data_IF_602404082128
#
_entry.id   IF_602404082128
#
_cell.length_a   1.000
_cell.length_b   1.000
_cell.length_c   1.000
_cell.angle_alpha   90.00
_cell.angle_beta   90.00
_cell.angle_gamma   90.00
#
_symmetry.space_group_name_H-M   'P 1'
#
loop_
_entity.id
_entity.type
_entity.pdbx_description
1 polymer ?
#
# COMPACT_ATOMS: atom_id res chain seq x y z
N UNK A 1 -1.76 31.13 2.88
CA UNK A 1 -1.76 31.16 0.92
C UNK A 1 -1.81 33.07 0.66
N UNK A 2 -1.08 33.26 -0.05
CA UNK A 2 -1.26 35.20 -0.36
C UNK A 2 -2.78 34.79 -0.82
N UNK A 3 -3.36 34.06 -1.31
CA UNK A 3 -4.90 34.30 -1.61
C UNK A 3 -6.00 34.19 -1.15
N UNK A 4 -5.32 33.32 0.27
CA UNK A 4 -6.14 33.12 1.66
C UNK A 4 -6.23 33.69 3.01
N UNK A 5 -6.82 34.21 3.96
CA UNK A 5 -6.21 34.65 4.96
C UNK A 5 -5.60 35.76 5.32
N UNK A 6 -4.65 35.51 6.46
CA UNK A 6 -4.12 36.83 6.83
C UNK A 6 -2.23 36.56 6.53
N UNK A 7 -2.38 35.53 5.73
CA UNK A 7 -0.95 35.11 5.78
C UNK A 7 -0.12 34.38 6.58
N UNK A 8 -0.88 34.02 8.27
CA UNK A 8 -0.11 33.59 8.97
C UNK A 8 -0.32 32.11 9.32
N UNK A 9 0.28 31.14 8.68
CA UNK A 9 -0.20 29.73 8.64
C UNK A 9 0.32 28.66 9.59
N UNK A 10 -0.04 28.18 10.48
CA UNK A 10 0.06 27.36 11.51
C UNK A 10 0.45 25.47 10.78
N UNK A 11 2.24 25.40 11.05
CA UNK A 11 2.55 23.99 10.39
C UNK A 11 2.75 23.43 11.21
N UNK A 12 2.02 22.03 11.39
CA UNK A 12 2.22 20.69 12.26
C UNK A 12 2.67 19.35 11.12
N UNK A 13 4.32 19.07 11.02
CA UNK A 13 4.55 18.20 10.03
C UNK A 13 4.20 16.50 10.34
N UNK A 14 3.88 16.67 11.48
CA UNK A 14 3.56 15.32 11.92
C UNK A 14 2.01 14.87 11.85
N UNK A 15 1.42 15.76 10.97
CA UNK A 15 -0.60 15.98 11.16
C UNK A 15 -1.08 16.31 9.39
N UNK A 16 -0.01 16.44 8.57
CA UNK A 16 -0.73 16.69 7.21
C UNK A 16 1.00 16.31 6.50
N UNK A 17 0.26 16.26 5.37
CA UNK A 17 1.53 16.37 4.40
C UNK A 17 2.40 17.13 3.96
N UNK A 18 1.49 18.24 3.57
CA UNK A 18 1.71 19.63 2.43
C UNK A 18 2.77 19.73 4.25
N UNK A 19 2.14 20.33 5.27
CA UNK A 19 3.40 20.41 6.62
C UNK A 19 4.13 19.93 6.52
N UNK A 20 4.10 18.33 6.46
CA UNK A 20 5.38 17.42 5.97
C UNK A 20 6.48 17.97 5.75
N UNK A 21 5.99 18.52 4.31
CA UNK A 21 6.99 18.55 3.42
C UNK A 21 7.71 20.08 3.56
N UNK A 22 6.98 21.10 3.91
CA UNK A 22 7.08 22.18 4.85
C UNK A 22 7.96 22.39 5.62
N UNK A 23 8.03 21.24 6.61
CA UNK A 23 8.66 20.44 7.71
C UNK A 23 10.03 20.51 7.31
N UNK A 24 9.92 19.34 6.45
CA UNK A 24 11.52 19.36 5.76
C UNK A 24 12.17 20.26 5.03
N UNK A 25 11.73 21.03 4.43
CA UNK A 25 12.40 22.36 3.71
C UNK A 25 12.69 23.28 4.73
N UNK A 26 12.46 23.44 5.94
CA UNK A 26 12.47 24.51 6.88
C UNK A 26 13.62 23.94 7.86
N UNK A 27 13.39 22.79 7.85
CA UNK A 27 14.24 22.03 9.54
C UNK A 27 13.37 21.87 10.46
N UNK A 28 12.22 22.06 10.25
CA UNK A 28 10.98 21.73 11.58
C UNK A 28 11.24 20.20 12.36
N UNK A 29 10.99 19.84 13.08
CA UNK A 29 10.77 18.86 14.19
C UNK A 29 9.46 18.37 13.45
N UNK A 30 9.44 17.05 13.43
CA UNK A 30 8.32 16.66 13.00
C UNK A 30 7.79 15.77 14.35
N UNK A 31 6.93 16.41 14.89
CA UNK A 31 6.21 16.56 16.40
C UNK A 31 4.70 15.23 15.81
N UNK A 32 5.02 14.37 16.62
CA UNK A 32 3.69 13.72 16.02
C UNK A 32 2.99 12.97 17.67
N UNK A 33 2.64 14.13 18.62
CA UNK A 33 2.27 13.40 19.69
C UNK A 33 0.96 12.73 20.19
N UNK A 34 0.66 11.46 19.20
CA UNK A 34 -0.36 10.52 19.28
C UNK A 34 0.27 9.17 19.04
N UNK A 35 -0.27 8.13 20.30
CA UNK A 35 -0.27 7.15 19.66
C UNK A 35 -0.77 6.42 18.91
N UNK A 36 -0.76 4.81 18.65
CA UNK A 36 -1.43 3.83 17.70
C UNK A 36 -3.08 4.26 17.93
N UNK A 37 -3.37 4.63 19.53
CA UNK A 37 -4.87 4.02 19.33
C UNK A 37 -5.38 5.79 19.42
N UNK A 38 -4.55 6.83 19.35
CA UNK A 38 -5.22 7.94 19.07
C UNK A 38 -4.84 9.16 20.25
N UNK A 39 -3.87 8.19 21.38
CA UNK A 39 -4.19 9.26 22.48
C UNK A 39 -2.65 9.98 23.02
N UNK A 40 -3.15 11.18 23.16
CA UNK A 40 -1.81 11.84 23.30
C UNK A 40 -0.86 11.17 24.37
N UNK A 41 0.49 11.38 23.42
CA UNK A 41 1.75 11.22 24.60
C UNK A 41 2.68 11.97 25.05
N UNK A 42 3.54 12.05 25.78
CA UNK A 42 4.37 12.63 26.68
C UNK A 42 4.33 14.06 26.08
N UNK A 43 4.64 14.29 24.91
CA UNK A 43 5.10 15.70 24.36
C UNK A 43 3.96 16.51 24.07
N UNK A 44 2.35 15.95 24.56
CA UNK A 44 1.40 16.90 24.38
C UNK A 44 1.06 17.35 25.77
N UNK A 45 2.24 17.39 26.54
CA UNK A 45 2.04 17.81 28.35
C UNK A 45 0.49 17.44 28.76
N UNK A 46 -0.29 18.47 29.07
CA UNK A 46 -1.08 18.38 30.23
C UNK A 46 -2.50 17.51 29.65
N UNK A 47 -2.46 17.19 28.27
CA UNK A 47 -3.21 16.46 27.44
C UNK A 47 -2.83 15.30 27.48
N UNK A 48 -1.81 14.50 27.88
CA UNK A 48 -1.41 13.25 28.02
C UNK A 48 -2.49 12.49 28.30
N UNK A 49 -2.03 10.92 27.90
CA UNK A 49 -3.59 9.87 28.06
C UNK A 49 -5.03 10.51 27.29
N UNK A 50 -5.33 11.46 27.51
CA UNK A 50 -6.59 12.18 26.30
C UNK A 50 -6.48 11.43 24.74
N UNK A 51 -7.63 10.54 24.59
CA UNK A 51 -7.56 11.13 23.27
C UNK A 51 -8.46 11.78 22.27
N UNK A 52 -7.79 12.08 21.22
CA UNK A 52 -7.99 13.62 20.60
C UNK A 52 -9.08 13.94 20.43
N UNK A 53 -10.27 13.45 19.95
CA UNK A 53 -11.61 14.11 19.77
C UNK A 53 -11.71 14.66 21.55
N UNK A 54 -11.55 14.10 22.64
CA UNK A 54 -11.66 14.41 24.19
C UNK A 54 -10.54 15.95 24.45
N UNK A 55 -9.16 15.68 24.03
CA UNK A 55 -8.08 16.67 23.80
C UNK A 55 -8.12 18.04 23.06
N UNK A 56 -9.02 17.99 21.67
CA UNK A 56 -9.53 19.01 20.92
C UNK A 56 -10.35 19.70 21.82
N UNK A 57 -11.66 19.00 22.82
CA UNK A 57 -12.45 20.30 23.33
C UNK A 57 -11.46 20.73 24.21
N UNK A 58 -10.56 20.07 25.37
CA UNK A 58 -9.96 20.48 26.41
C UNK A 58 -8.54 21.43 26.08
N UNK A 59 -8.00 21.52 24.59
CA UNK A 59 -7.16 22.37 24.18
C UNK A 59 -8.47 23.59 23.93
N UNK A 60 -9.01 23.92 22.90
CA UNK A 60 -9.78 24.90 22.65
C UNK A 60 -10.49 25.87 24.42
N UNK A 61 -10.48 24.51 25.53
CA UNK A 61 -11.17 25.28 26.84
C UNK A 61 -9.63 26.08 27.47
N UNK A 62 -8.60 25.10 27.43
CA UNK A 62 -6.82 25.92 27.58
C UNK A 62 -6.59 26.99 26.75
N UNK A 63 -6.91 27.39 25.34
CA UNK A 63 -6.90 28.42 24.75
C UNK A 63 -7.76 29.55 25.26
N UNK A 64 -8.64 29.13 25.68
CA UNK A 64 -9.83 30.37 26.04
C UNK A 64 -9.13 30.99 27.66
N UNK A 65 -8.80 30.20 28.46
CA UNK A 65 -8.60 30.39 29.90
C UNK A 65 -7.12 30.82 30.07
N UNK A 66 -6.40 30.95 28.71
CA UNK A 66 -5.05 31.59 28.73
C UNK A 66 -5.28 33.08 28.20
N UNK A 67 -6.73 32.82 27.64
CA UNK A 67 -6.45 34.15 27.17
C UNK A 67 -6.06 34.21 25.62
N UNK A 68 -5.54 33.32 24.95
CA UNK A 68 -5.30 33.08 23.37
C UNK A 68 -5.85 32.55 22.34
N UNK A 69 -7.13 32.69 22.70
CA UNK A 69 -8.36 32.12 21.89
C UNK A 69 -9.08 33.55 21.16
N UNK A 70 -8.96 33.58 20.19
CA UNK A 70 -9.12 34.84 19.34
C UNK A 70 -10.85 34.78 18.82
N UNK A 71 -11.03 33.94 18.56
CA UNK A 71 -12.52 33.08 18.31
C UNK A 71 -12.44 31.42 17.65
N UNK A 72 -13.41 31.30 17.89
CA UNK A 72 -13.94 29.53 17.48
C UNK A 72 -15.47 29.43 16.98
N UNK A 73 -14.99 28.46 15.96
CA UNK A 73 -16.44 28.51 15.22
C UNK A 73 -16.80 26.89 14.54
N UNK A 74 -17.47 26.37 14.12
CA UNK A 74 -17.57 25.47 13.50
C UNK A 74 -17.46 25.31 11.89
N UNK A 75 -17.17 24.72 11.20
CA UNK A 75 -16.94 24.35 9.94
C UNK A 75 -17.66 23.13 9.40
N UNK A 76 -18.45 23.28 8.25
CA UNK A 76 -18.56 22.22 7.25
C UNK A 76 -17.71 22.09 6.62
N UNK A 77 -17.23 20.56 6.34
CA UNK A 77 -16.04 20.47 5.17
C UNK A 77 -16.08 18.71 4.81
N UNK A 78 -15.57 18.60 4.07
CA UNK A 78 -15.37 17.23 3.17
C UNK A 78 -14.10 16.51 4.73
N UNK A 79 -14.30 15.57 5.14
CA UNK A 79 -13.12 15.21 5.59
C UNK A 79 -12.94 13.45 5.42
N UNK A 80 -12.06 12.81 5.29
CA UNK A 80 -11.57 11.65 4.85
C UNK A 80 -11.94 10.50 6.13
N UNK A 81 -12.73 9.20 5.93
CA UNK A 81 -13.20 8.43 7.08
C UNK A 81 -12.83 7.09 6.57
N UNK A 82 -12.68 6.58 7.37
CA UNK A 82 -11.99 4.70 6.98
C UNK A 82 -13.07 4.00 6.76
N UNK A 83 -12.90 3.37 4.91
CA UNK A 83 -14.09 2.94 4.69
C UNK A 83 -14.51 1.70 4.70
N UNK A 84 -13.85 1.33 5.97
CA UNK A 84 -14.23 -0.44 6.53
C UNK A 84 -15.22 0.30 7.98
N UNK A 85 -14.80 1.13 8.67
CA UNK A 85 -15.19 1.35 9.86
C UNK A 85 -16.49 2.95 9.57
N UNK A 86 -15.77 3.59 9.07
CA UNK A 86 -16.63 4.99 8.43
C UNK A 86 -16.21 6.06 9.69
N UNK A 87 -15.36 5.37 10.50
CA UNK A 87 -14.88 6.27 11.48
C UNK A 87 -13.76 7.35 10.67
N UNK A 88 -13.33 8.83 11.14
CA UNK A 88 -12.56 9.64 10.65
C UNK A 88 -11.29 9.08 10.70
N UNK A 89 -10.32 9.24 9.68
CA UNK A 89 -9.33 9.31 9.89
C UNK A 89 -8.23 10.20 10.65
N UNK A 90 -7.12 9.94 11.23
CA UNK A 90 -5.78 10.68 11.99
C UNK A 90 -5.19 10.95 10.81
N UNK A 91 -4.56 11.41 10.57
CA UNK A 91 -3.36 11.84 9.73
C UNK A 91 -1.64 12.10 10.86
N UNK A 92 -1.34 10.98 10.75
CA UNK A 92 0.38 10.97 11.64
C UNK A 92 1.05 10.43 10.98
N UNK A 93 2.41 11.00 11.73
CA UNK A 93 3.98 10.83 11.08
C UNK A 93 4.07 9.35 11.61
N UNK A 94 4.79 8.41 10.90
CA UNK A 94 5.25 7.29 11.53
C UNK A 94 5.99 6.75 10.72
N UNK A 95 7.19 5.96 11.52
CA UNK A 95 8.14 5.36 10.99
C UNK A 95 7.57 4.60 10.13
N UNK A 96 8.08 4.12 8.55
CA UNK A 96 7.69 3.18 7.74
C UNK A 96 8.57 2.88 6.90
N UNK A 97 9.02 1.58 6.43
CA UNK A 97 9.35 1.40 5.47
C UNK A 97 9.32 1.14 3.75
N UNK A 98 10.36 2.34 3.10
CA UNK A 98 9.93 2.73 2.13
C UNK A 98 11.03 1.59 1.14
N UNK A 99 10.10 1.37 -0.43
CA UNK A 99 11.15 1.34 -1.16
C UNK A 99 11.49 2.36 -2.39
N UNK A 100 12.59 2.81 -2.07
CA UNK A 100 13.19 4.20 -3.26
C UNK A 100 12.89 3.63 -4.94
N UNK A 101 11.85 4.41 -5.58
CA UNK A 101 11.40 4.15 -6.47
C UNK A 101 12.68 4.83 -7.63
N UNK A 102 13.52 5.65 -7.33
CA UNK A 102 14.31 7.05 -8.36
C UNK A 102 15.47 5.88 -8.59
N UNK A 103 16.24 4.97 -8.17
CA UNK A 103 17.29 4.23 -8.79
C UNK A 103 17.04 3.19 -9.72
N UNK A 104 15.67 2.87 -10.23
CA UNK A 104 15.31 2.06 -11.12
C UNK A 104 13.89 2.52 -12.14
N UNK A 105 13.80 3.41 -11.60
CA UNK A 105 12.42 4.74 -12.10
C UNK A 105 12.77 4.67 -14.04
N UNK A 106 14.25 4.94 -14.37
CA UNK A 106 14.29 5.11 -15.80
C UNK A 106 14.59 3.77 -16.70
N UNK A 107 15.07 2.87 -15.37
CA UNK A 107 14.45 0.92 -15.90
C UNK A 107 13.05 0.84 -16.55
N UNK A 108 12.21 1.04 -15.37
CA UNK A 108 11.25 0.77 -15.17
C UNK A 108 10.49 1.94 -16.55
N UNK A 109 10.64 2.74 -16.57
CA UNK A 109 10.06 3.83 -17.94
C UNK A 109 10.28 3.10 -19.01
N UNK A 110 11.70 2.66 -19.39
CA UNK A 110 12.32 2.04 -20.65
C UNK A 110 11.35 0.41 -20.60
N UNK A 111 11.17 -0.26 -19.70
CA UNK A 111 10.60 -1.31 -20.12
C UNK A 111 9.16 -1.11 -20.74
N UNK A 112 8.23 -0.57 -20.37
CA UNK A 112 7.00 -0.04 -20.06
C UNK A 112 7.06 -0.09 -21.66
N UNK A 113 7.68 0.74 -22.45
CA UNK A 113 8.32 1.03 -24.11
C UNK A 113 8.47 -0.21 -24.73
N UNK A 114 8.74 -1.53 -24.28
CA UNK A 114 9.49 -2.74 -24.89
C UNK A 114 8.18 -3.60 -24.84
N UNK A 115 6.67 -3.44 -23.93
CA UNK A 115 5.82 -4.23 -23.65
C UNK A 115 4.99 -3.88 -24.66
N UNK A 116 4.36 -4.98 -24.84
CA UNK A 116 3.03 -4.97 -25.77
C UNK A 116 1.67 -4.75 -24.89
N UNK A 117 0.69 -3.64 -25.17
CA UNK A 117 0.23 -3.15 -24.52
C UNK A 117 -1.33 -3.24 -25.00
N UNK A 118 -2.47 -4.16 -24.49
CA UNK A 118 -3.42 -4.37 -25.64
C UNK A 118 -4.58 -4.23 -24.55
N UNK A 119 -5.39 -3.04 -24.63
CA UNK A 119 -5.28 -1.72 -25.46
C UNK A 119 -4.22 -1.01 -25.68
N UNK A 120 -3.64 -0.14 -26.75
CA UNK A 120 -2.55 0.45 -26.81
C UNK A 120 -2.60 1.05 -25.75
N UNK A 121 -3.38 2.43 -25.54
CA UNK A 121 -3.96 3.15 -24.43
C UNK A 121 -3.09 2.79 -23.13
N UNK A 122 -2.91 1.78 -22.59
CA UNK A 122 -2.69 1.20 -21.49
C UNK A 122 -0.99 1.38 -21.38
N UNK A 123 0.21 1.59 -21.94
CA UNK A 123 1.33 1.91 -22.62
C UNK A 123 1.12 3.54 -21.70
N UNK A 124 0.46 4.77 -22.05
CA UNK A 124 0.78 5.84 -21.61
C UNK A 124 -0.16 5.61 -20.08
N UNK A 125 -0.96 4.92 -20.21
CA UNK A 125 -1.57 4.95 -18.44
C UNK A 125 -0.49 4.82 -17.50
N UNK A 126 0.05 3.91 -17.68
CA UNK A 126 0.95 2.96 -16.74
C UNK A 126 2.74 4.00 -16.31
N UNK A 127 2.77 4.74 -17.96
CA UNK A 127 3.61 5.37 -18.10
C UNK A 127 3.56 6.53 -17.00
N UNK A 128 2.63 6.95 -17.63
CA UNK A 128 2.26 8.54 -16.70
C UNK A 128 2.44 8.02 -14.70
N UNK A 129 1.88 6.52 -14.44
CA UNK A 129 1.67 6.45 -13.12
C UNK A 129 3.10 6.45 -12.60
N UNK A 130 4.39 6.08 -13.69
CA UNK A 130 5.45 6.02 -12.93
C UNK A 130 6.34 6.90 -12.76
N UNK A 131 6.05 7.76 -13.61
CA UNK A 131 6.89 9.18 -14.28
C UNK A 131 6.54 9.89 -12.28
N UNK A 132 5.30 9.80 -12.27
CA UNK A 132 5.20 10.97 -10.66
C UNK A 132 5.07 9.95 -9.48
N UNK A 133 5.26 8.50 -9.71
CA UNK A 133 5.42 7.42 -8.75
C UNK A 133 6.62 7.78 -7.48
N UNK A 134 6.10 8.56 -5.82
CA UNK A 134 6.59 8.52 -5.21
C UNK A 134 7.41 7.12 -4.23
N UNK A 135 8.42 7.42 -3.46
CA UNK A 135 8.89 6.02 -3.30
C UNK A 135 7.76 5.05 -2.83
N UNK A 136 7.48 4.12 -2.64
CA UNK A 136 6.66 3.23 -2.08
C UNK A 136 6.80 2.06 -0.78
N UNK A 137 5.82 3.16 0.28
CA UNK A 137 5.58 2.39 1.29
C UNK A 137 5.19 1.03 1.41
N UNK A 138 6.63 0.23 1.89
CA UNK A 138 5.85 -1.40 1.89
C UNK A 138 5.30 -1.97 3.01
N UNK A 139 5.34 -1.51 4.39
CA UNK A 139 5.22 -1.35 5.59
C UNK A 139 3.79 -1.58 6.15
N UNK A 140 3.26 -2.34 6.81
CA UNK A 140 2.28 -2.29 6.95
C UNK A 140 2.01 -3.21 8.71
N UNK A 141 1.35 -2.38 9.17
CA UNK A 141 0.87 -2.57 10.79
C UNK A 141 -0.85 -3.75 10.77
N UNK A 142 -0.31 -4.70 9.76
CA UNK A 142 -1.65 -6.05 10.08
C UNK A 142 -0.86 -7.49 10.73
N UNK A 143 -2.05 -8.05 11.13
CA UNK A 143 -1.83 -9.64 11.24
C UNK A 143 -1.26 -10.55 10.70
N UNK A 144 -1.87 -10.40 9.55
CA UNK A 144 -1.84 -11.33 7.84
C UNK A 144 -1.61 -11.01 6.81
N UNK A 145 0.23 -11.16 6.65
CA UNK A 145 0.95 -10.99 5.57
C UNK A 145 2.41 -11.89 6.07
N UNK A 146 3.17 -11.51 4.54
CA UNK A 146 5.00 -11.84 4.62
C UNK A 146 5.45 -10.82 5.65
N UNK A 147 6.05 -11.48 6.68
CA UNK A 147 7.04 -10.82 7.39
C UNK A 147 8.10 -9.87 6.43
N UNK A 148 8.48 -8.30 7.09
CA UNK A 148 9.37 -7.84 7.01
C UNK A 148 10.59 -8.56 7.60
N UNK A 149 11.73 -8.97 6.87
CA UNK A 149 12.73 -9.98 7.50
C UNK A 149 13.98 -9.03 7.82
N UNK A 150 13.60 -7.56 9.10
CA UNK A 150 14.40 -6.83 9.19
C UNK A 150 14.75 -7.03 10.86
N UNK A 151 16.08 -7.01 11.48
CA UNK A 151 16.35 -6.85 12.75
C UNK A 151 16.76 -5.82 13.38
N UNK A 152 16.49 -5.45 14.83
CA UNK A 152 16.91 -4.46 15.11
C UNK A 152 17.95 -4.36 16.43
N UNK A 153 19.01 -3.47 16.97
CA UNK A 153 19.82 -4.36 18.23
C UNK A 153 19.09 -3.72 19.15
N UNK A 154 18.97 -4.27 19.72
CA UNK A 154 18.01 -3.96 21.16
C UNK A 154 18.60 -2.94 22.07
N UNK A 155 19.95 -2.71 21.83
CA UNK A 155 21.02 -1.45 22.54
C UNK A 155 20.58 -0.39 22.38
N UNK A 156 21.17 0.04 20.52
CA UNK A 156 21.05 0.80 19.98
C UNK A 156 20.04 1.76 18.97
N UNK A 157 19.15 0.30 18.55
CA UNK A 157 17.80 0.25 17.83
C UNK A 157 18.56 0.56 16.43
N UNK A 158 19.63 -0.09 16.25
CA UNK A 158 19.65 0.42 14.91
C UNK A 158 19.40 -0.93 13.71
N UNK A 159 19.18 -0.81 12.87
CA UNK A 159 18.95 -1.71 11.86
C UNK A 159 19.91 -2.35 11.61
N UNK A 160 19.57 -3.84 11.53
CA UNK A 160 19.94 -5.02 10.63
C UNK A 160 19.72 -5.85 9.58
N UNK A 161 20.44 -5.38 8.23
CA UNK A 161 20.15 -6.16 7.08
C UNK A 161 20.99 -6.40 6.08
N UNK A 162 21.19 -7.58 5.40
CA UNK A 162 22.62 -7.86 4.89
C UNK A 162 22.17 -8.76 4.46
N UNK A 163 23.08 -9.42 3.61
CA UNK A 163 22.92 -10.55 2.64
C UNK A 163 22.88 -11.93 3.42
N UNK A 164 23.61 -12.01 4.56
CA UNK A 164 23.81 -13.23 5.63
C UNK A 164 22.51 -13.75 6.30
N UNK A 165 22.09 -11.94 6.68
CA UNK A 165 20.60 -12.14 7.54
C UNK A 165 19.38 -12.59 6.78
N UNK A 166 19.36 -12.11 5.70
CA UNK A 166 18.50 -12.38 4.73
C UNK A 166 18.50 -14.13 4.10
N UNK A 167 20.01 -14.19 3.62
CA UNK A 167 20.20 -15.62 3.55
C UNK A 167 19.21 -16.34 4.58
N UNK A 168 19.81 -16.02 6.14
CA UNK A 168 19.30 -16.97 7.45
C UNK A 168 17.68 -16.84 6.98
N UNK A 169 16.96 -15.63 7.13
CA UNK A 169 15.64 -16.15 7.08
C UNK A 169 14.80 -16.66 5.60
N UNK A 170 15.71 -16.40 4.33
CA UNK A 170 15.18 -17.66 3.39
C UNK A 170 14.84 -18.80 3.65
N UNK A 171 16.47 -19.31 4.03
CA UNK A 171 16.33 -21.16 4.66
C UNK A 171 15.43 -21.23 5.44
N UNK A 172 15.29 -20.23 6.41
CA UNK A 172 13.99 -20.76 7.65
C UNK A 172 12.49 -20.68 6.98
N UNK A 173 12.33 -19.51 5.89
CA UNK A 173 10.97 -19.31 5.41
C UNK A 173 10.71 -20.77 4.09
N UNK A 174 11.72 -21.46 3.42
CA UNK A 174 11.80 -22.22 3.13
C UNK A 174 11.80 -23.67 3.74
N UNK A 175 12.18 -23.98 4.72
CA UNK A 175 11.97 -24.80 5.36
C UNK A 175 10.44 -24.98 6.15
N UNK A 176 10.18 -23.76 7.15
CA UNK A 176 8.97 -24.05 8.01
C UNK A 176 8.18 -23.05 7.36
N UNK A 177 8.32 -22.05 6.36
CA UNK A 177 7.06 -21.30 6.02
C UNK A 177 7.23 -19.98 6.54
N UNK A 178 6.56 -18.88 6.06
CA UNK A 178 7.18 -16.98 6.67
C UNK A 178 6.50 -16.98 8.54
N UNK A 179 5.60 -17.85 8.42
CA UNK A 179 4.70 -17.85 10.30
C UNK A 179 6.00 -18.20 10.86
N UNK A 180 7.32 -19.22 10.47
CA UNK A 180 8.25 -19.28 11.53
C UNK A 180 9.28 -17.96 11.94
N UNK A 181 8.65 -16.71 11.05
CA UNK A 181 9.51 -15.42 12.08
C UNK A 181 8.45 -14.83 13.37
N UNK A 182 7.03 -15.25 13.20
CA UNK A 182 6.25 -15.18 14.68
C UNK A 182 6.96 -16.19 15.73
N UNK A 183 6.93 -17.26 15.62
CA UNK A 183 7.76 -18.40 16.11
C UNK A 183 9.00 -18.35 16.90
N UNK A 184 9.99 -18.41 15.81
CA UNK A 184 11.44 -18.29 16.29
C UNK A 184 12.14 -17.02 17.15
N UNK A 185 12.83 -16.85 17.47
CA UNK A 185 13.38 -15.54 18.19
C UNK A 185 14.58 -15.39 17.45
N UNK A 186 14.79 -14.16 17.82
CA UNK A 186 15.81 -13.58 16.48
C UNK A 186 17.31 -14.11 16.45
N UNK A 187 17.83 -14.26 17.70
CA UNK A 187 18.48 -15.47 18.48
C UNK A 187 18.75 -16.76 17.43
N UNK A 188 17.65 -17.52 17.17
CA UNK A 188 17.08 -18.89 16.68
C UNK A 188 17.28 -18.72 15.03
N UNK A 189 17.31 -17.04 14.73
CA UNK A 189 17.14 -16.90 13.01
C UNK A 189 18.62 -16.82 12.63
N UNK A 190 19.45 -15.87 13.04
CA UNK A 190 20.29 -15.13 12.90
C UNK A 190 21.85 -15.97 12.63
N UNK A 191 22.77 -15.85 12.19
CA UNK A 191 23.72 -16.51 12.08
C UNK A 191 24.68 -16.61 13.50
N UNK A 192 25.26 -17.39 14.08
CA UNK A 192 25.74 -17.45 15.06
C UNK A 192 26.97 -16.59 15.23
N UNK A 193 27.32 -15.30 16.16
CA UNK A 193 28.11 -15.01 16.27
C UNK A 193 27.97 -13.22 15.54
N UNK A 194 26.52 -13.39 15.82
CA UNK A 194 26.12 -11.98 14.59
C UNK A 194 26.00 -10.81 15.59
N UNK A 195 26.84 -9.81 15.02
CA UNK A 195 27.11 -8.47 16.11
C UNK A 195 26.73 -6.96 15.12
N UNK A 196 25.90 -6.36 16.11
CA UNK A 196 25.27 -4.91 16.01
C UNK A 196 26.75 -3.88 15.01
N UNK A 197 26.20 -3.90 13.86
CA UNK A 197 27.37 -3.41 13.36
C UNK A 197 27.57 -1.76 13.86
N UNK A 198 26.80 -0.97 14.87
CA UNK A 198 26.87 0.41 15.03
C UNK A 198 27.57 -0.13 16.52
N UNK A 199 27.28 -0.57 17.44
CA UNK A 199 27.77 -0.99 18.92
C UNK A 199 28.29 -2.40 19.07
N UNK A 200 28.11 -3.93 18.57
CA UNK A 200 28.96 -4.79 18.58
C UNK A 200 28.14 -5.36 19.93
N UNK A 201 26.59 -4.81 20.41
CA UNK A 201 25.95 -5.76 20.63
C UNK A 201 25.36 -7.01 20.15
N UNK A 202 25.06 -7.80 20.83
CA UNK A 202 24.47 -9.24 19.99
C UNK A 202 23.27 -9.92 20.02
N UNK A 203 22.21 -8.98 21.20
CA UNK A 203 20.48 -9.03 20.99
C UNK A 203 19.98 -8.41 19.92
N UNK A 204 18.95 -8.86 19.17
CA UNK A 204 18.27 -8.58 18.45
C UNK A 204 16.82 -8.81 18.33
N UNK A 205 15.81 -7.38 18.27
CA UNK A 205 14.47 -7.78 17.72
C UNK A 205 14.07 -7.64 16.50
N UNK A 206 13.09 -8.12 16.22
CA UNK A 206 12.41 -8.56 15.00
C UNK A 206 11.69 -7.59 14.59
N UNK A 207 11.86 -7.01 13.30
CA UNK A 207 10.66 -6.34 12.45
C UNK A 207 9.40 -6.76 13.06
N UNK A 208 7.84 -6.54 13.49
CA UNK A 208 6.61 -6.43 13.49
C UNK A 208 5.65 -6.74 12.63
N UNK A 209 6.35 -5.69 11.43
CA UNK A 209 5.14 -5.15 10.50
C UNK A 209 5.64 -6.06 8.99
N UNK A 210 4.34 -6.29 8.23
CA UNK A 210 4.15 -7.41 7.42
C UNK A 210 4.46 -6.07 6.23
N UNK A 211 4.85 -6.83 4.69
CA UNK A 211 5.04 -6.39 3.72
C UNK A 211 3.57 -6.25 2.97
N UNK A 212 3.55 -4.70 2.33
CA UNK A 212 2.15 -4.44 1.51
C UNK A 212 2.00 -5.83 0.65
N UNK A 213 0.54 -6.37 0.64
CA UNK A 213 0.39 -7.88 -0.20
C UNK A 213 0.66 -6.83 -1.99
N UNK A 214 1.01 -5.96 -2.10
CA UNK A 214 0.95 -5.64 -3.73
C UNK A 214 2.33 -6.30 -3.98
N UNK A 215 3.41 -5.88 -3.18
CA UNK A 215 4.63 -6.54 -2.60
C UNK A 215 4.50 -7.84 -3.05
N UNK A 216 3.75 -8.73 -2.32
CA UNK A 216 3.43 -10.33 -2.30
C UNK A 216 3.40 -10.44 -3.68
N UNK A 217 2.23 -9.96 -4.02
CA UNK A 217 1.54 -10.23 -5.48
C UNK A 217 2.30 -10.06 -6.73
N UNK A 218 3.47 -8.71 -6.58
CA UNK A 218 4.15 -8.46 -7.42
C UNK A 218 5.59 -9.09 -7.70
N UNK A 219 5.90 -10.46 -6.66
CA UNK A 219 7.04 -11.32 -6.46
C UNK A 219 6.68 -12.21 -7.33
N UNK A 220 5.46 -12.52 -7.92
CA UNK A 220 5.15 -13.71 -8.69
C UNK A 220 5.82 -14.37 -9.85
N UNK A 221 6.37 -13.27 -10.36
CA UNK A 221 7.34 -13.62 -11.60
C UNK A 221 8.91 -14.50 -11.00
N UNK A 222 9.12 -14.20 -9.83
CA UNK A 222 10.31 -14.67 -9.13
C UNK A 222 10.07 -15.97 -8.25
N UNK A 223 8.65 -16.22 -7.45
CA UNK A 223 8.34 -16.82 -6.98
C UNK A 223 7.31 -18.00 -7.57
N UNK A 224 7.07 -17.91 -8.83
CA UNK A 224 6.48 -18.69 -10.13
C UNK A 224 6.96 -18.53 -11.47
N UNK A 225 7.46 -18.37 -11.99
CA UNK A 225 7.94 -18.56 -13.35
C UNK A 225 9.49 -18.29 -13.41
N UNK A 226 9.79 -18.30 -12.08
CA UNK A 226 11.37 -18.68 -12.19
C UNK A 226 11.55 -19.92 -11.54
N UNK A 227 10.55 -20.37 -10.52
CA UNK A 227 10.79 -21.84 -10.10
C UNK A 227 10.33 -22.70 -10.65
N UNK A 228 9.22 -22.42 -10.98
CA UNK A 228 8.66 -23.79 -11.99
C UNK A 228 9.38 -23.67 -13.49
N UNK A 229 9.95 -25.01 -13.87
CA UNK A 229 11.20 -25.25 -15.15
C UNK A 229 10.28 -25.43 -16.40
N UNK A 230 8.77 -25.43 -16.36
CA UNK A 230 7.91 -25.52 -17.48
C UNK A 230 7.28 -24.27 -17.30
N UNK A 231 7.86 -23.26 -16.99
CA UNK A 231 7.25 -21.25 -16.90
C UNK A 231 8.28 -21.06 -17.82
N UNK A 232 8.17 -19.94 -18.34
CA UNK A 232 8.93 -19.02 -18.61
C UNK A 232 8.99 -17.61 -18.23
N UNK A 233 9.83 -16.67 -18.01
CA UNK A 233 10.28 -15.51 -17.55
C UNK A 233 10.92 -15.05 -18.45
N UNK A 234 10.23 -13.36 -18.89
CA UNK A 234 8.84 -13.30 -18.74
C UNK A 234 7.84 -13.41 -18.95
N UNK A 235 6.47 -13.93 -18.73
CA UNK A 235 5.51 -13.92 -19.03
C UNK A 235 5.47 -13.61 -20.51
N UNK A 236 4.55 -14.78 -20.94
CA UNK A 236 4.41 -14.02 -22.73
C UNK A 236 3.19 -13.34 -22.23
N UNK A 237 2.13 -13.34 -21.61
CA UNK A 237 0.83 -12.93 -21.14
C UNK A 237 0.50 -12.04 -19.83
N UNK A 238 0.25 -11.18 -19.21
CA UNK A 238 -0.53 -11.03 -18.29
C UNK A 238 -1.72 -10.64 -18.36
N UNK A 239 -3.26 -10.85 -17.94
CA UNK A 239 -4.21 -10.96 -17.89
C UNK A 239 -5.03 -10.27 -17.19
N UNK A 240 -5.70 -9.27 -17.30
CA UNK A 240 -6.77 -8.50 -15.92
C UNK A 240 -7.25 -7.34 -16.40
N UNK A 241 -8.07 -6.93 -15.20
CA UNK A 241 -8.81 -5.50 -15.64
C UNK A 241 -8.10 -4.64 -15.05
N UNK A 242 -8.70 -2.87 -15.54
CA UNK A 242 -8.31 -2.09 -15.84
C UNK A 242 -7.62 -1.19 -14.69
N UNK A 243 -8.22 -1.97 -13.58
CA UNK A 243 -7.88 -1.51 -12.01
C UNK A 243 -6.41 -1.92 -11.74
N UNK A 244 -5.74 -2.91 -12.36
CA UNK A 244 -4.57 -3.57 -12.38
C UNK A 244 -3.17 -2.41 -12.32
N UNK A 245 -3.41 -1.65 -13.52
CA UNK A 245 -2.42 -0.46 -13.41
C UNK A 245 -2.03 0.25 -12.31
N UNK A 246 -3.12 -0.03 -11.02
CA UNK A 246 -2.74 0.33 -9.88
C UNK A 246 -2.12 -0.64 -8.87
N UNK A 247 -2.26 -1.59 -9.37
CA UNK A 247 -2.07 -3.02 -8.64
C UNK A 247 -0.91 -4.12 -9.24
N UNK A 248 -1.52 -5.15 -9.67
CA UNK A 248 -0.53 -6.50 -9.80
C UNK A 248 0.24 -6.01 -11.15
N UNK A 249 0.03 -5.12 -12.18
CA UNK A 249 0.64 -4.79 -13.32
C UNK A 249 1.91 -4.09 -13.12
N UNK A 250 1.92 -2.64 -12.04
CA UNK A 250 2.60 -2.09 -11.81
C UNK A 250 3.51 -2.38 -10.70
N UNK A 251 3.06 -3.18 -9.44
CA UNK A 251 3.84 -3.70 -8.45
C UNK A 251 4.65 -5.00 -9.03
N UNK A 252 4.39 -5.74 -10.00
CA UNK A 252 5.65 -6.86 -10.80
C UNK A 252 6.32 -5.69 -11.83
N UNK A 253 5.63 -4.80 -12.22
CA UNK A 253 6.81 -4.12 -12.53
C UNK A 253 7.92 -3.58 -12.01
N UNK A 254 7.45 -2.98 -11.10
CA UNK A 254 8.51 -1.63 -9.84
C UNK A 254 9.60 -2.97 -9.78
N UNK A 255 9.20 -4.32 -8.95
CA UNK A 255 9.63 -5.19 -8.58
C UNK A 255 10.59 -5.84 -9.75
N UNK A 256 10.42 -5.68 -11.00
CA UNK A 256 11.02 -6.78 -11.71
C UNK A 256 12.23 -5.81 -12.45
N UNK A 257 11.69 -4.70 -12.73
CA UNK A 257 12.73 -3.44 -12.94
C UNK A 257 13.83 -3.51 -11.93
N UNK A 258 13.48 -3.34 -10.49
CA UNK A 258 14.18 -3.00 -9.65
C UNK A 258 15.75 -4.13 -9.51
N UNK A 259 15.18 -5.63 -9.42
CA UNK A 259 15.58 -6.60 -9.24
C UNK A 259 16.37 -7.18 -10.76
N UNK A 260 15.56 -7.28 -11.88
CA UNK A 260 16.13 -7.74 -12.84
C UNK A 260 16.06 -6.89 -13.95
N UNK A 261 16.07 -5.69 -13.94
CA UNK A 261 16.20 -4.68 -14.75
C UNK A 261 15.57 -4.47 -16.19
N UNK A 262 13.95 -5.57 -15.49
CA UNK A 262 13.25 -5.17 -17.49
C UNK A 262 11.77 -5.85 -16.68
N UNK A 263 11.07 -5.49 -17.47
CA UNK A 263 9.50 -6.16 -17.40
C UNK A 263 9.36 -7.56 -16.79
N UNK A 264 8.33 -8.25 -16.50
CA UNK A 264 8.43 -9.36 -15.74
C UNK A 264 7.18 -10.23 -16.65
N UNK A 265 6.70 -9.23 -17.92
CA UNK A 265 5.94 -9.88 -18.91
C UNK A 265 6.18 -8.83 -20.24
N UNK A 266 5.97 -9.82 -21.48
CA UNK A 266 6.09 -9.01 -22.84
C UNK A 266 4.82 -8.64 -23.18
N UNK A 267 3.83 -8.77 -22.90
CA UNK A 267 1.72 -8.60 -23.39
C UNK A 267 1.69 -8.21 -22.06
N UNK A 268 0.92 -7.10 -22.04
CA UNK A 268 -0.65 -6.84 -21.08
C UNK A 268 -1.53 -6.81 -21.68
N UNK A 269 -2.69 -8.05 -21.53
CA UNK A 269 -3.89 -7.67 -22.01
C UNK A 269 -4.86 -7.27 -21.00
N UNK A 270 -6.06 -5.96 -21.29
CA UNK A 270 -6.39 -5.35 -20.18
C UNK A 270 -7.92 -5.40 -20.39
N UNK A 271 -9.30 -6.27 -19.71
CA UNK A 271 -10.39 -6.25 -20.33
C UNK A 271 -10.88 -5.05 -19.31
N UNK A 272 -12.24 -4.83 -19.60
CA UNK A 272 -12.86 -3.87 -18.94
C UNK A 272 -13.72 -4.70 -17.35
N UNK A 273 -14.49 -3.40 -17.23
CA UNK A 273 -15.10 -3.87 -15.84
C UNK A 273 -16.79 -4.91 -16.17
N UNK A 274 -17.00 -5.52 -15.80
CA UNK A 274 -18.55 -6.24 -15.75
C UNK A 274 -19.41 -5.36 -14.48
N UNK A 275 -20.68 -4.57 -15.24
CA UNK A 275 -21.65 -3.60 -14.52
C UNK A 275 -22.92 -4.13 -14.53
N UNK A 276 -23.85 -3.59 -13.63
CA UNK A 276 -25.08 -3.69 -13.56
C UNK A 276 -25.53 -2.96 -14.93
N UNK A 277 -26.79 -3.18 -15.71
CA UNK A 277 -27.77 -2.99 -16.39
C UNK A 277 -27.88 -1.43 -16.79
N UNK A 278 -27.69 -0.76 -15.59
CA UNK A 278 -27.43 0.48 -15.54
C UNK A 278 -26.25 1.11 -15.42
N UNK A 279 -25.08 0.67 -15.98
CA UNK A 279 -23.87 0.81 -16.30
C UNK A 279 -23.22 0.92 -14.78
N UNK A 280 -23.43 0.39 -13.74
CA UNK A 280 -23.09 0.95 -12.25
C UNK A 280 -22.51 -0.14 -11.58
N UNK A 281 -21.34 -0.20 -10.59
CA UNK A 281 -20.42 -1.19 -10.60
C UNK A 281 -21.52 -2.04 -9.40
N UNK A 282 -21.36 -3.16 -10.06
CA UNK A 282 -22.00 -4.37 -8.90
C UNK A 282 -21.15 -4.41 -7.48
N UNK A 283 -22.47 -4.53 -6.73
CA UNK A 283 -22.11 -4.51 -5.38
C UNK A 283 -22.94 -5.73 -4.45
N UNK A 284 -22.46 -6.37 -3.33
CA UNK A 284 -23.63 -7.01 -2.33
C UNK A 284 -24.50 -5.86 -1.48
N UNK A 285 -23.81 -4.86 -1.12
CA UNK A 285 -24.20 -3.21 -0.81
C UNK A 285 -25.31 -2.62 -1.22
N UNK A 286 -25.85 -2.69 -2.95
CA UNK A 286 -26.48 -2.37 -3.69
C UNK A 286 -27.70 -3.22 -3.99
N UNK A 287 -27.59 -4.41 -3.70
CA UNK A 287 -28.29 -5.79 -3.93
C UNK A 287 -28.62 -5.53 -5.58
N UNK A 288 -27.33 -5.28 -6.40
CA UNK A 288 -27.34 -4.92 -7.63
C UNK A 288 -26.67 -6.03 -8.61
N UNK A 289 -25.87 -7.04 -7.53
CA UNK A 289 -25.52 -8.37 -8.18
C UNK A 289 -26.26 -9.36 -8.91
N UNK A 290 -25.75 -9.62 -10.64
CA UNK A 290 -25.98 -10.06 -11.06
C UNK A 290 -24.95 -11.77 -10.60
N UNK A 291 -25.85 -12.63 -9.50
CA UNK A 291 -25.04 -14.12 -9.11
C UNK A 291 -24.81 -15.11 -10.81
N UNK A 292 -24.04 -15.46 -11.06
CA UNK A 292 -24.32 -16.51 -11.89
C UNK A 292 -24.74 -18.12 -11.50
N UNK A 293 -24.80 -18.48 -10.60
CA UNK A 293 -25.30 -19.73 -10.15
C UNK A 293 -27.05 -19.17 -10.17
N UNK A 294 -27.80 -18.45 -10.04
CA UNK A 294 -29.16 -17.79 -10.37
C UNK A 294 -29.36 -18.07 -11.74
N UNK A 295 -28.74 -17.17 -12.55
CA UNK A 295 -28.55 -17.57 -13.89
C UNK A 295 -28.86 -18.89 -14.25
N UNK A 296 -27.47 -19.64 -14.37
CA UNK A 296 -27.59 -20.91 -14.42
C UNK A 296 -28.65 -21.38 -14.16
N UNK A 297 -29.52 -22.05 -13.09
CA UNK A 297 -30.52 -22.40 -12.86
C UNK A 297 -31.43 -21.99 -13.29
N UNK A 298 -31.66 -20.56 -14.10
CA UNK A 298 -32.85 -20.37 -14.52
C UNK A 298 -32.90 -20.30 -16.41
N UNK A 299 -31.50 -20.26 -16.54
CA UNK A 299 -31.32 -20.03 -18.16
C UNK A 299 -30.37 -21.08 -18.67
N UNK A 300 -29.72 -21.83 -18.01
CA UNK A 300 -28.59 -22.86 -18.23
C UNK A 300 -27.30 -21.92 -18.21
N UNK A 301 -25.86 -22.82 -18.20
CA UNK A 301 -24.61 -22.45 -18.15
C UNK A 301 -24.42 -21.60 -19.96
N UNK A 302 -24.99 -22.13 -20.89
CA UNK A 302 -24.34 -21.93 -22.06
C UNK A 302 -25.31 -20.11 -22.57
N UNK A 303 -26.18 -19.74 -21.49
CA UNK A 303 -26.39 -18.54 -21.56
C UNK A 303 -25.06 -17.15 -21.49
N UNK A 304 -24.34 -17.62 -20.57
CA UNK A 304 -23.18 -16.94 -19.75
C UNK A 304 -22.53 -16.93 -20.66
N UNK A 305 -21.98 -18.05 -21.58
CA UNK A 305 -20.94 -18.52 -22.02
C UNK A 305 -21.34 -17.95 -23.72
N UNK A 306 -22.29 -17.91 -23.71
CA UNK A 306 -22.69 -17.25 -25.18
C UNK A 306 -22.74 -15.55 -25.20
N UNK A 307 -23.31 -15.20 -23.72
CA UNK A 307 -22.83 -13.65 -23.41
C UNK A 307 -21.13 -13.22 -23.34
N UNK A 308 -20.35 -13.99 -23.14
CA UNK A 308 -19.03 -13.71 -22.55
C UNK A 308 -18.49 -13.98 -24.13
N UNK A 309 -18.73 -14.51 -24.97
CA UNK A 309 -18.31 -15.13 -26.52
C UNK A 309 -18.77 -13.78 -27.25
N UNK A 310 -19.95 -13.56 -27.05
CA UNK A 310 -20.71 -11.88 -28.32
C UNK A 310 -20.05 -10.77 -27.35
N UNK A 311 -19.80 -10.66 -26.22
CA UNK A 311 -19.27 -9.72 -25.93
C UNK A 311 -17.91 -8.90 -26.10
N UNK A 312 -17.38 -7.87 -25.97
CA UNK A 312 -16.18 -6.64 -26.40
C UNK A 312 -15.85 -6.52 -25.08
N UNK A 313 -14.46 -7.40 -24.47
CA UNK A 313 -14.27 -6.93 -23.09
C UNK A 313 -13.25 -5.96 -23.18
N UNK A 314 -12.74 -5.21 -24.46
CA UNK A 314 -11.58 -4.41 -24.16
C UNK A 314 -12.69 -3.13 -24.00
N UNK A 315 -13.99 -3.07 -23.18
CA UNK A 315 -14.55 -1.85 -22.51
C UNK A 315 -15.63 -2.63 -21.43
N UNK A 316 -16.20 -1.81 -20.80
CA UNK A 316 -16.53 -2.04 -19.64
C UNK A 316 -17.86 -2.69 -20.15
N UNK A 317 -18.36 -3.98 -20.08
CA UNK A 317 -19.59 -4.89 -20.18
C UNK A 317 -21.26 -4.64 -19.05
N UNK A 318 -21.54 -4.47 -19.68
CA UNK A 318 -22.99 -4.51 -18.94
C UNK A 318 -23.76 -6.20 -18.90
N UNK A 319 -24.03 -6.29 -17.72
CA UNK A 319 -25.31 -7.97 -17.26
C UNK A 319 -25.87 -7.52 -16.89
N UNK A 320 -27.25 -8.22 -16.92
CA UNK A 320 -28.57 -8.36 -15.90
C UNK A 320 -29.25 -9.47 -17.10
N UNK A 321 -30.93 -9.49 -16.48
CA UNK A 321 -31.88 -9.90 -16.65
C UNK A 321 -32.36 -9.53 -17.82
N UNK A 322 -32.32 -8.44 -18.50
CA UNK A 322 -32.82 -7.94 -19.70
C UNK A 322 -31.79 -8.21 -20.69
N UNK A 323 -30.48 -8.16 -20.82
CA UNK A 323 -29.64 -8.50 -21.62
C UNK A 323 -29.21 -10.36 -21.86
N UNK A 324 -29.41 -10.82 -20.79
CA UNK A 324 -29.60 -12.29 -20.71
C UNK A 324 -31.05 -12.91 -21.54
N UNK A 325 -31.61 -12.40 -21.74
CA UNK A 325 -32.75 -13.06 -22.60
C UNK A 325 -32.60 -13.07 -23.82
#
# INVERSE_FOLDING_TARGET
TLEAGTGCVHTAPGHGQDDYEVGLRYGLDILAPLDHTGCFTGDAGPFVGLHYQEGNKQVTQALKDAGALLYFSFIKHPYPHCWRCKEPVLFRATEQWFASVEGFRQAALSAIKEVQWIPAWGQERIYNMIVDRHDWCISRQRVWGVPIPIFYCTACNKELINEDTIRAVVELFGKEGSDAWFIRDASEILPAGTLCPGCSHAEFRKETDIMDVWFDSGSTHAAVLETYPELRSPADLYLEGSDQYRGWFQSSLLESCGTRGRAPYDVVLTHGFVLDEKGQKMSKSLGNVTDPQAVIAKSGADILRLWVAASDYTDDLRIGPEILK
#
